data_IF_036385897345
#
_entry.id   IF_036385897345
#
_cell.length_a   1.000
_cell.length_b   1.000
_cell.length_c   1.000
_cell.angle_alpha   90.00
_cell.angle_beta   90.00
_cell.angle_gamma   90.00
#
_symmetry.space_group_name_H-M   'P 1'
#
loop_
_entity.id
_entity.type
_entity.pdbx_description
1 polymer ?
#
# COMPACT_ATOMS: atom_id res chain seq x y z
N UNK A 1 -24.83 -4.12 2.49
CA UNK A 1 -25.52 -5.00 1.84
C UNK A 1 -26.73 -3.90 0.87
N UNK A 2 -26.64 -3.73 -0.53
CA UNK A 2 -27.28 -2.80 -1.01
C UNK A 2 -28.78 -2.84 -1.90
N UNK A 3 -28.94 -2.84 -2.44
CA UNK A 3 -29.91 -3.20 -3.63
C UNK A 3 -29.82 -4.59 -3.74
N UNK A 4 -31.01 -5.43 -4.47
CA UNK A 4 -31.26 -7.13 -4.36
C UNK A 4 -31.93 -7.23 -5.64
N UNK A 5 -32.04 -8.02 -6.33
CA UNK A 5 -32.99 -8.56 -6.90
C UNK A 5 -33.52 -7.62 -8.21
N UNK A 6 -32.22 -6.81 -8.89
CA UNK A 6 -32.42 -6.26 -9.89
C UNK A 6 -31.48 -6.31 -10.85
N UNK A 7 -31.49 -5.88 -12.26
CA UNK A 7 -30.47 -6.31 -13.11
C UNK A 7 -29.12 -5.75 -12.72
N UNK A 8 -28.32 -6.35 -13.03
CA UNK A 8 -26.37 -5.10 -12.83
C UNK A 8 -26.82 -3.48 -13.25
N UNK A 9 -27.20 -3.29 -14.33
CA UNK A 9 -26.74 -2.09 -14.88
C UNK A 9 -27.79 -1.00 -13.54
N UNK A 10 -29.38 -2.02 -13.39
CA UNK A 10 -30.29 -0.82 -12.33
C UNK A 10 -29.35 -1.25 -11.00
N UNK A 11 -29.34 -2.17 -10.68
CA UNK A 11 -28.27 -2.65 -9.28
C UNK A 11 -27.66 -1.16 -9.23
N UNK A 12 -26.08 -1.42 -9.99
CA UNK A 12 -25.23 -0.26 -9.94
C UNK A 12 -25.39 1.18 -9.98
N UNK A 13 -26.90 1.54 -10.83
CA UNK A 13 -27.29 2.61 -11.19
C UNK A 13 -28.31 3.06 -9.67
N UNK A 14 -28.90 2.37 -9.12
CA UNK A 14 -29.22 2.53 -7.51
C UNK A 14 -28.27 2.79 -6.96
N UNK A 15 -27.30 1.75 -6.80
CA UNK A 15 -26.35 1.63 -5.80
C UNK A 15 -25.31 2.97 -5.37
N UNK A 16 -24.95 3.65 -6.88
CA UNK A 16 -23.81 4.33 -7.39
C UNK A 16 -24.06 5.85 -6.20
N UNK A 17 -26.14 5.94 -5.72
CA UNK A 17 -26.45 7.03 -5.47
C UNK A 17 -26.19 6.48 -3.74
N UNK A 18 -26.17 5.80 -3.32
CA UNK A 18 -25.44 5.40 -1.74
C UNK A 18 -23.97 5.91 -1.48
N UNK A 19 -23.42 5.11 -2.79
CA UNK A 19 -21.81 5.44 -2.56
C UNK A 19 -21.48 6.60 -2.69
N UNK A 20 -22.29 7.23 -3.28
CA UNK A 20 -22.06 8.85 -3.96
C UNK A 20 -22.47 9.58 -1.97
N UNK A 21 -23.50 8.98 -1.65
CA UNK A 21 -24.00 9.83 -0.12
C UNK A 21 -22.82 9.41 0.82
N UNK A 22 -22.27 8.34 0.86
CA UNK A 22 -21.42 7.42 2.10
C UNK A 22 -20.29 7.98 1.99
N UNK A 23 -19.64 8.53 0.46
CA UNK A 23 -18.12 8.94 0.03
C UNK A 23 -17.86 10.46 0.40
N UNK A 24 -19.72 11.16 0.54
CA UNK A 24 -19.69 12.39 1.21
C UNK A 24 -19.87 13.00 2.50
N UNK A 25 -19.83 11.70 3.23
CA UNK A 25 -19.79 11.19 4.39
C UNK A 25 -21.29 11.76 4.98
N UNK A 26 -22.31 12.39 4.15
CA UNK A 26 -23.56 12.67 4.63
C UNK A 26 -24.87 11.81 4.59
N UNK A 27 -24.92 11.26 5.78
CA UNK A 27 -26.27 10.57 6.69
C UNK A 27 -27.40 11.25 6.09
N UNK A 28 -27.47 12.49 6.03
CA UNK A 28 -28.87 12.87 5.73
C UNK A 28 -29.19 12.89 4.55
N UNK A 29 -28.73 13.19 3.21
CA UNK A 29 -28.39 13.02 1.92
C UNK A 29 -28.87 11.35 1.55
N UNK A 30 -28.11 10.74 2.51
CA UNK A 30 -28.43 9.26 2.34
C UNK A 30 -29.88 8.68 2.91
N UNK A 31 -30.47 9.30 3.89
CA UNK A 31 -31.65 9.10 4.96
C UNK A 31 -32.96 9.40 3.32
N UNK A 32 -32.93 10.89 2.68
CA UNK A 32 -33.21 11.53 2.10
C UNK A 32 -33.56 10.70 0.56
N UNK A 33 -32.55 10.35 0.07
CA UNK A 33 -32.31 9.71 -0.73
C UNK A 33 -33.41 8.26 -1.19
N UNK A 34 -33.38 7.52 0.37
CA UNK A 34 -33.64 6.46 0.81
C UNK A 34 -35.46 6.47 0.64
N UNK A 35 -35.63 7.92 1.15
CA UNK A 35 -37.05 8.08 1.51
C UNK A 35 -37.96 8.77 0.36
N UNK A 36 -37.22 9.51 -0.64
CA UNK A 36 -37.95 9.35 -1.58
C UNK A 36 -37.87 8.43 -3.01
N UNK A 37 -37.46 7.17 -2.46
CA UNK A 37 -36.76 5.94 -3.48
C UNK A 37 -35.68 5.98 -4.69
N UNK A 38 -34.88 7.42 -4.30
CA UNK A 38 -33.82 7.29 -5.32
C UNK A 38 -32.98 6.55 -5.06
N UNK A 39 -32.64 6.06 -4.08
CA UNK A 39 -31.38 4.56 -3.68
C UNK A 39 -32.31 3.54 -3.18
N UNK A 40 -31.55 1.84 -3.17
CA UNK A 40 -31.94 1.31 -2.02
C UNK A 40 -31.20 0.66 -1.58
N UNK A 41 -31.18 0.52 -0.23
CA UNK A 41 -29.79 -0.44 0.72
C UNK A 41 -30.70 -1.14 1.39
N UNK A 42 -30.87 -2.30 1.45
CA UNK A 42 -31.52 -3.18 2.80
C UNK A 42 -30.59 -2.78 4.05
N UNK A 43 -29.46 -2.57 3.78
CA UNK A 43 -28.40 -2.11 5.27
C UNK A 43 -28.03 -0.37 5.27
N UNK A 44 -29.27 0.01 4.43
CA UNK A 44 -29.28 1.91 4.99
C UNK A 44 -29.24 1.97 6.22
N UNK A 45 -29.89 1.38 7.21
CA UNK A 45 -30.48 1.59 8.64
C UNK A 45 -28.77 1.67 9.17
N UNK A 46 -28.56 0.76 9.11
CA UNK A 46 -27.04 0.51 9.76
C UNK A 46 -26.06 1.46 9.59
N UNK A 47 -25.97 1.27 8.19
CA UNK A 47 -24.82 2.73 7.26
C UNK A 47 -25.11 3.71 7.91
N UNK A 48 -26.24 4.30 7.82
CA UNK A 48 -26.94 5.95 8.63
C UNK A 48 -26.00 5.84 9.99
N UNK A 49 -26.58 4.66 10.78
CA UNK A 49 -26.08 4.58 12.06
C UNK A 49 -24.72 4.70 12.10
N UNK A 50 -23.74 3.94 11.94
CA UNK A 50 -22.28 3.68 11.89
C UNK A 50 -21.89 5.14 11.35
N UNK A 51 -22.53 6.19 10.11
CA UNK A 51 -22.05 7.30 9.27
C UNK A 51 -22.09 8.65 11.04
N UNK A 52 -23.72 8.41 11.45
CA UNK A 52 -23.66 9.25 12.65
C UNK A 52 -23.00 8.91 13.91
N UNK A 53 -22.58 7.62 14.04
CA UNK A 53 -21.73 7.30 15.47
C UNK A 53 -20.24 7.80 15.46
N UNK A 54 -19.95 7.45 13.69
CA UNK A 54 -18.58 7.82 13.32
C UNK A 54 -18.10 9.27 13.52
N UNK A 55 -19.15 10.35 13.15
CA UNK A 55 -19.28 11.39 13.70
C UNK A 55 -19.00 12.11 14.60
N UNK A 56 -19.98 11.43 15.74
CA UNK A 56 -19.78 11.73 17.19
C UNK A 56 -18.68 10.87 17.67
N UNK A 57 -17.88 9.98 17.40
CA UNK A 57 -16.40 9.59 17.57
C UNK A 57 -15.17 10.48 17.13
N UNK A 58 -15.50 11.84 16.39
CA UNK A 58 -14.72 12.22 15.30
C UNK A 58 -14.19 11.90 14.30
N UNK A 59 -14.73 10.76 13.62
CA UNK A 59 -14.55 10.97 12.13
C UNK A 59 -15.13 12.64 11.29
N UNK A 60 -14.49 13.07 10.17
CA UNK A 60 -15.14 14.06 9.54
C UNK A 60 -14.96 13.90 7.70
N UNK A 61 -14.50 12.15 7.63
CA UNK A 61 -14.10 12.29 6.29
C UNK A 61 -14.93 10.74 6.51
N UNK A 62 -15.15 10.12 5.21
CA UNK A 62 -15.38 9.07 4.78
C UNK A 62 -14.98 8.53 3.16
N UNK A 63 -14.63 7.20 3.03
CA UNK A 63 -14.12 7.01 1.85
C UNK A 63 -14.72 5.51 1.56
N UNK A 64 -15.51 5.55 0.08
CA UNK A 64 -15.95 4.01 -0.56
C UNK A 64 -14.49 3.43 -0.87
N UNK A 65 -14.55 2.31 -0.18
CA UNK A 65 -13.09 1.44 -0.56
C UNK A 65 -12.69 0.28 -1.83
N UNK A 66 -14.51 -0.31 -1.74
CA UNK A 66 -14.62 -0.76 -2.75
C UNK A 66 -15.91 -1.49 -3.41
N UNK A 67 -16.80 -1.33 -4.43
CA UNK A 67 -18.13 -1.79 -4.61
C UNK A 67 -18.28 -3.18 -5.69
N UNK A 68 -18.77 -3.66 -5.45
CA UNK A 68 -19.09 -5.18 -6.11
C UNK A 68 -20.50 -5.40 -6.12
N UNK A 69 -20.82 -6.50 -7.34
CA UNK A 69 -21.94 -6.97 -6.58
C UNK A 69 -21.87 -8.49 -7.08
N UNK A 70 -23.08 -9.52 -6.48
CA UNK A 70 -22.75 -10.69 -7.04
C UNK A 70 -22.68 -11.72 -8.24
N UNK A 71 -23.17 -10.48 -9.52
CA UNK A 71 -23.13 -10.82 -11.13
C UNK A 71 -21.70 -10.71 -11.23
N UNK A 72 -20.44 -9.86 -10.28
CA UNK A 72 -18.95 -9.91 -10.78
C UNK A 72 -18.61 -11.14 -10.64
N UNK A 73 -18.97 -12.09 -10.08
CA UNK A 73 -18.41 -13.54 -9.46
C UNK A 73 -19.28 -14.60 -10.06
N UNK A 74 -20.65 -14.67 -9.90
CA UNK A 74 -21.49 -15.34 -10.78
C UNK A 74 -21.60 -15.29 -12.41
N UNK A 75 -21.46 -14.72 -12.94
CA UNK A 75 -21.67 -14.35 -14.18
C UNK A 75 -23.38 -13.76 -14.48
N UNK A 76 -24.29 -14.28 -13.63
CA UNK A 76 -25.57 -13.86 -13.99
C UNK A 76 -25.98 -12.44 -13.60
N UNK A 77 -26.44 -11.69 -14.35
CA UNK A 77 -26.75 -10.14 -14.52
C UNK A 77 -28.18 -9.65 -14.17
N UNK A 78 -29.12 -10.94 -14.30
CA UNK A 78 -30.60 -10.76 -14.48
C UNK A 78 -30.90 -10.51 -12.89
N UNK A 79 -30.28 -10.50 -11.65
CA UNK A 79 -31.15 -10.29 -10.21
C UNK A 79 -29.84 -10.22 -9.83
N UNK A 80 -29.01 -9.44 -9.07
CA UNK A 80 -27.32 -9.02 -8.17
C UNK A 80 -28.31 -8.65 -7.09
N UNK A 81 -27.26 -8.77 -6.26
CA UNK A 81 -27.17 -8.30 -5.06
C UNK A 81 -25.51 -7.04 -4.96
N UNK A 82 -25.59 -5.86 -4.41
CA UNK A 82 -24.66 -4.97 -4.25
C UNK A 82 -24.29 -5.11 -2.65
N UNK A 83 -22.83 -5.10 -3.29
CA UNK A 83 -22.11 -4.75 -1.82
C UNK A 83 -20.72 -3.72 -2.19
N UNK A 84 -20.82 -2.95 -0.62
CA UNK A 84 -20.13 -1.96 -0.76
C UNK A 84 -18.88 -1.83 0.32
N UNK A 85 -17.64 -1.75 0.46
CA UNK A 85 -16.73 -1.54 1.86
C UNK A 85 -16.42 -0.27 1.34
N UNK A 86 -16.83 0.64 3.00
CA UNK A 86 -16.25 2.01 3.27
C UNK A 86 -15.64 2.01 4.83
N UNK A 87 -14.32 3.37 4.63
CA UNK A 87 -13.59 3.63 5.81
C UNK A 87 -14.52 5.01 6.27
N UNK A 88 -14.66 5.10 7.68
CA UNK A 88 -14.90 6.62 8.13
C UNK A 88 -13.51 7.08 8.91
N UNK A 89 -13.26 7.95 9.04
CA UNK A 89 -11.98 8.61 9.42
C UNK A 89 -12.09 9.78 9.63
N UNK A 90 -11.09 9.99 10.71
CA UNK A 90 -10.77 11.82 11.26
C UNK A 90 -9.43 12.36 9.91
N UNK A 91 -9.68 13.21 9.11
CA UNK A 91 -8.53 13.91 8.49
C UNK A 91 -7.84 14.70 9.68
N UNK A 92 -6.80 14.20 9.71
CA UNK A 92 -5.80 14.92 10.70
C UNK A 92 -4.97 16.19 10.22
N UNK A 93 -4.85 17.20 10.62
CA UNK A 93 -4.61 18.24 10.00
C UNK A 93 -3.09 18.41 9.10
N UNK A 94 -2.43 17.30 9.41
CA UNK A 94 -1.38 16.96 8.91
C UNK A 94 -1.62 16.46 7.14
N UNK A 95 -3.27 16.36 6.57
CA UNK A 95 -3.37 15.54 5.53
C UNK A 95 -3.71 16.32 4.57
N UNK A 96 -4.28 17.82 5.16
CA UNK A 96 -4.16 19.02 3.69
C UNK A 96 -2.43 19.29 3.57
N UNK A 97 -1.71 18.35 2.91
CA UNK A 97 -0.68 18.47 2.24
C UNK A 97 -1.08 18.30 0.56
N UNK A 98 -1.29 19.18 -0.14
CA UNK A 98 -1.54 20.07 -1.88
C UNK A 98 -0.30 18.88 -1.92
N UNK A 99 -0.53 18.29 -3.15
CA UNK A 99 0.31 16.78 -4.22
C UNK A 99 1.49 17.88 -4.81
N UNK A 100 2.16 19.21 -4.04
CA UNK A 100 3.30 19.77 -4.71
C UNK A 100 4.17 20.00 -3.43
N UNK A 101 4.29 19.48 -2.50
CA UNK A 101 5.76 19.74 -1.19
C UNK A 101 6.31 18.31 -0.59
N UNK A 102 8.21 18.61 -1.08
CA UNK A 102 8.66 17.43 -0.97
C UNK A 102 9.69 17.60 0.68
N UNK A 103 8.64 17.82 1.71
CA UNK A 103 9.27 18.06 2.83
C UNK A 103 9.30 17.31 4.12
N UNK A 104 8.67 16.46 4.14
CA UNK A 104 8.67 15.30 5.18
C UNK A 104 9.09 13.80 4.13
N UNK A 105 10.55 13.68 4.25
CA UNK A 105 10.86 12.47 3.62
C UNK A 105 10.90 11.50 4.56
N UNK A 106 9.77 9.96 4.39
CA UNK A 106 9.87 9.08 5.42
C UNK A 106 11.48 8.45 4.68
N UNK A 107 12.38 8.38 5.99
CA UNK A 107 13.72 7.47 5.21
C UNK A 107 14.72 8.90 5.60
N UNK A 108 15.43 8.54 4.76
CA UNK A 108 17.01 8.90 5.18
C UNK A 108 17.53 9.16 3.39
N UNK A 109 18.34 10.27 3.26
CA UNK A 109 19.24 10.26 2.19
C UNK A 109 20.44 9.54 2.39
N UNK A 110 20.55 8.65 0.68
CA UNK A 110 21.59 7.87 0.92
C UNK A 110 22.68 8.46 0.11
N UNK A 111 22.59 9.77 -0.32
CA UNK A 111 23.61 10.46 -1.13
C UNK A 111 23.47 10.10 -2.56
N UNK A 112 22.27 9.30 -3.03
CA UNK A 112 22.11 8.96 -4.14
C UNK A 112 21.76 9.93 -5.14
N UNK A 113 22.78 10.78 -5.94
CA UNK A 113 22.36 11.94 -7.31
C UNK A 113 20.90 11.64 -8.02
N UNK A 114 20.45 12.72 -8.31
CA UNK A 114 19.23 12.98 -9.04
C UNK A 114 18.67 11.92 -9.85
N UNK A 115 20.30 12.00 -10.80
CA UNK A 115 20.80 11.30 -11.87
C UNK A 115 20.50 10.11 -12.08
N UNK A 116 20.97 9.53 -10.61
CA UNK A 116 21.26 7.99 -10.12
C UNK A 116 20.01 7.35 -9.51
N UNK A 117 18.89 8.62 -9.12
CA UNK A 117 17.32 7.89 -8.83
C UNK A 117 16.66 7.74 -10.07
N UNK A 118 17.11 8.24 -11.00
CA UNK A 118 16.73 8.57 -12.45
C UNK A 118 16.45 7.36 -13.33
N UNK A 119 18.06 6.68 -13.22
CA UNK A 119 18.53 5.83 -13.87
C UNK A 119 18.42 4.29 -13.40
N UNK A 120 18.04 3.99 -11.95
CA UNK A 120 17.14 3.09 -11.22
C UNK A 120 15.92 2.97 -11.61
N UNK A 121 15.65 3.93 -11.42
CA UNK A 121 13.52 3.84 -12.07
C UNK A 121 13.88 3.42 -13.14
N UNK A 122 14.68 3.87 -14.24
CA UNK A 122 14.38 3.86 -15.62
C UNK A 122 14.78 2.78 -16.15
N UNK A 123 16.01 1.85 -15.56
CA UNK A 123 16.94 0.56 -15.11
C UNK A 123 15.08 -0.32 -15.05
N UNK A 124 14.69 -0.41 -13.85
CA UNK A 124 13.55 -1.28 -13.48
C UNK A 124 12.25 -1.12 -14.85
N UNK A 125 11.75 0.27 -14.84
CA UNK A 125 11.07 0.10 -15.78
C UNK A 125 11.15 -0.63 -17.17
N UNK A 126 12.92 -0.69 -17.90
CA UNK A 126 13.24 -1.13 -18.78
C UNK A 126 13.52 -2.16 -19.03
N UNK A 127 13.89 -3.00 -18.17
CA UNK A 127 14.03 -4.69 -17.45
C UNK A 127 12.72 -5.14 -17.27
N UNK A 128 11.33 -4.27 -17.16
CA UNK A 128 9.67 -4.79 -16.84
C UNK A 128 9.63 -5.57 -18.35
N UNK A 129 9.76 -3.73 -19.10
CA UNK A 129 9.48 -3.95 -20.56
C UNK A 129 10.20 -5.20 -21.59
N UNK A 130 11.76 -5.18 -21.47
CA UNK A 130 12.21 -5.98 -22.02
C UNK A 130 11.80 -7.73 -21.39
N UNK A 131 11.04 -7.96 -20.42
CA UNK A 131 10.27 -9.23 -20.13
C UNK A 131 9.23 -9.10 -21.01
N UNK A 132 8.25 -8.25 -21.31
CA UNK A 132 7.31 -8.40 -21.87
C UNK A 132 7.38 -8.34 -23.11
N UNK A 133 8.68 -7.68 -23.74
CA UNK A 133 8.40 -7.56 -25.13
C UNK A 133 9.44 -8.89 -25.72
N UNK A 134 9.71 -9.68 -24.85
CA UNK A 134 10.84 -10.77 -24.79
C UNK A 134 12.18 -10.31 -25.72
N UNK A 135 12.83 -8.85 -24.94
CA UNK A 135 13.79 -8.77 -25.64
C UNK A 135 15.03 -8.74 -24.43
N UNK A 136 16.01 -7.96 -24.65
CA UNK A 136 17.19 -8.73 -23.89
C UNK A 136 17.45 -7.49 -22.76
N UNK A 137 17.59 -7.55 -21.36
CA UNK A 137 17.71 -6.84 -20.50
C UNK A 137 18.38 -6.03 -20.79
N UNK A 138 18.29 -4.51 -20.14
CA UNK A 138 19.38 -3.18 -20.42
C UNK A 138 20.56 -3.98 -19.29
N UNK A 139 22.21 -3.49 -19.91
CA UNK A 139 22.71 -3.72 -19.58
C UNK A 139 23.36 -2.62 -18.42
N UNK A 140 24.29 -3.32 -17.36
CA UNK A 140 24.56 -2.50 -16.00
C UNK A 140 26.29 -1.58 -16.35
N UNK A 141 26.48 -2.65 -17.53
CA UNK A 141 27.82 -1.89 -17.76
C UNK A 141 28.40 -0.12 -17.62
N UNK A 142 27.46 0.57 -17.38
CA UNK A 142 27.55 1.87 -17.39
C UNK A 142 27.67 2.70 -15.62
N UNK A 143 27.49 1.53 -14.83
CA UNK A 143 27.24 2.00 -13.44
C UNK A 143 28.31 2.10 -12.29
N UNK A 144 28.20 3.43 -11.81
CA UNK A 144 29.72 3.54 -10.92
C UNK A 144 29.03 4.07 -9.28
N UNK A 145 30.27 3.95 -8.33
CA UNK A 145 30.07 4.63 -7.33
C UNK A 145 29.00 3.52 -6.49
N UNK A 146 27.62 4.38 -5.79
CA UNK A 146 26.96 3.49 -5.04
C UNK A 146 26.20 2.80 -5.13
N UNK A 147 25.85 2.55 -6.91
CA UNK A 147 25.32 2.07 -7.79
C UNK A 147 25.48 0.06 -7.58
N UNK A 148 27.25 0.33 -7.42
CA UNK A 148 27.87 -1.07 -7.17
C UNK A 148 28.03 -1.80 -5.49
N UNK A 149 27.33 -0.75 -4.66
CA UNK A 149 27.48 -1.08 -3.20
C UNK A 149 26.02 -2.75 -3.24
N UNK A 150 26.72 -3.69 -2.20
CA UNK A 150 25.36 -4.56 -2.23
C UNK A 150 24.81 -3.50 -1.06
N UNK A 151 23.74 -3.51 -1.62
CA UNK A 151 22.47 -2.92 -0.92
C UNK A 151 21.40 -3.32 -0.94
N UNK A 152 20.31 -3.80 0.24
CA UNK A 152 18.62 -4.32 0.22
C UNK A 152 18.18 -3.05 -0.68
N UNK A 153 16.97 -3.29 -1.49
CA UNK A 153 15.98 -2.53 -2.31
C UNK A 153 14.46 -3.43 -2.18
N UNK A 154 13.47 -2.02 -2.25
CA UNK A 154 12.25 -2.69 -2.59
C UNK A 154 12.04 -2.06 -3.48
N UNK A 155 11.33 -3.17 -4.65
CA UNK A 155 10.74 -1.93 -6.01
C UNK A 155 8.87 -2.38 -5.70
N UNK A 156 8.46 -1.14 -5.44
CA UNK A 156 7.20 -0.98 -5.48
C UNK A 156 6.45 -0.62 -6.81
N UNK A 157 5.35 -1.33 -7.51
CA UNK A 157 4.66 -0.62 -8.45
C UNK A 157 3.50 -0.29 -7.71
N UNK A 158 2.88 0.42 -8.41
CA UNK A 158 1.60 1.63 -8.84
C UNK A 158 1.13 1.63 -9.50
N UNK A 159 -0.47 1.43 -9.69
CA UNK A 159 -1.14 1.62 -10.92
C UNK A 159 -2.41 2.44 -10.53
N UNK A 160 -2.23 4.15 -11.01
CA UNK A 160 -3.29 4.74 -10.72
C UNK A 160 -3.49 5.38 -8.83
N UNK A 161 -2.05 4.89 -8.33
CA UNK A 161 -2.44 5.06 -7.16
C UNK A 161 -1.84 4.18 -6.55
N UNK A 162 -3.23 3.10 -6.69
CA UNK A 162 -3.07 1.36 -5.99
C UNK A 162 -1.77 0.96 -5.98
N UNK A 163 -1.86 -0.28 -5.31
CA UNK A 163 -0.07 -1.02 -5.13
C UNK A 163 -0.57 -2.15 -6.51
N UNK A 164 0.05 -2.60 -7.05
CA UNK A 164 -0.14 -3.48 -8.20
C UNK A 164 1.39 -4.45 -8.22
N UNK A 165 2.50 -4.31 -7.37
CA UNK A 165 2.95 -5.46 -7.07
C UNK A 165 4.92 -4.62 -5.78
N UNK A 166 4.58 -5.35 -5.03
CA UNK A 166 5.99 -5.01 -4.83
C UNK A 166 6.59 -5.89 -3.55
N UNK A 167 8.02 -6.24 -4.26
CA UNK A 167 9.13 -7.09 -4.15
C UNK A 167 10.17 -6.64 -3.67
N UNK A 168 11.23 -7.15 -2.50
CA UNK A 168 12.36 -6.52 -2.46
C UNK A 168 13.33 -7.46 -1.84
N UNK A 169 14.44 -6.98 -1.09
CA UNK A 169 15.48 -7.86 -0.86
C UNK A 169 16.37 -7.09 0.68
N UNK A 170 16.15 -7.81 2.03
CA UNK A 170 16.88 -6.97 2.76
C UNK A 170 18.29 -6.42 2.73
N UNK A 171 18.98 -8.07 1.84
CA UNK A 171 20.45 -7.86 2.00
C UNK A 171 20.81 -7.97 0.40
N UNK A 172 21.02 -6.82 0.29
CA UNK A 172 21.89 -6.86 -1.37
C UNK A 172 22.98 -7.92 -1.56
N UNK A 173 23.15 -9.01 -2.40
CA UNK A 173 24.24 -10.13 -2.43
C UNK A 173 24.78 -10.11 -3.41
N UNK A 174 24.60 -7.95 -4.33
CA UNK A 174 25.19 -7.93 -5.30
C UNK A 174 25.14 -6.34 -5.82
N UNK A 175 26.00 -6.08 -6.77
CA UNK A 175 25.17 -4.43 -6.77
C UNK A 175 23.91 -3.83 -6.73
N UNK A 176 23.43 -2.99 -6.09
CA UNK A 176 22.31 -2.13 -6.09
C UNK A 176 21.61 -2.18 -6.80
N UNK A 177 21.70 -1.77 -8.40
CA UNK A 177 21.25 -2.01 -9.69
C UNK A 177 20.66 -3.69 -9.90
N UNK A 178 21.62 -4.59 -9.87
CA UNK A 178 21.16 -6.14 -10.05
C UNK A 178 20.24 -6.17 -8.95
N UNK A 179 20.37 -5.51 -8.13
CA UNK A 179 19.24 -5.77 -6.89
C UNK A 179 17.61 -5.30 -7.40
N UNK A 180 17.81 -4.01 -7.73
CA UNK A 180 16.68 -3.48 -8.59
C UNK A 180 16.20 -3.88 -9.69
N UNK A 181 16.86 -4.46 -10.45
CA UNK A 181 16.57 -5.12 -11.82
C UNK A 181 16.00 -6.47 -10.99
N UNK A 182 16.57 -7.62 -10.53
CA UNK A 182 15.71 -8.73 -9.84
C UNK A 182 14.03 -8.71 -9.19
N UNK A 183 14.42 -7.14 -8.42
CA UNK A 183 13.50 -7.03 -7.68
C UNK A 183 11.94 -6.22 -8.54
N UNK A 184 12.42 -6.02 -9.87
CA UNK A 184 11.34 -5.10 -10.70
C UNK A 184 10.55 -6.36 -11.07
N UNK A 185 11.42 -7.29 -11.16
CA UNK A 185 10.85 -8.51 -12.49
C UNK A 185 9.57 -9.13 -11.59
N UNK A 186 10.26 -9.69 -9.89
CA UNK A 186 9.61 -10.42 -9.11
C UNK A 186 8.93 -9.41 -9.18
N UNK A 187 8.32 -7.95 -8.57
CA UNK A 187 7.51 -6.96 -8.14
C UNK A 187 6.60 -7.19 -8.99
N UNK A 188 6.64 -7.68 -11.00
CA UNK A 188 5.64 -7.49 -11.68
C UNK A 188 5.06 -8.67 -12.06
N UNK A 189 6.07 -9.85 -12.14
CA UNK A 189 5.20 -11.15 -12.08
C UNK A 189 5.33 -12.43 -11.42
N UNK A 190 5.82 -11.92 -9.97
CA UNK A 190 5.87 -13.04 -8.90
C UNK A 190 5.38 -12.59 -7.26
N UNK A 191 5.28 -11.23 -7.43
CA UNK A 191 3.97 -10.90 -6.42
C UNK A 191 3.08 -11.86 -6.14
N UNK A 192 3.12 -13.11 -5.16
CA UNK A 192 1.76 -14.08 -5.18
C UNK A 192 0.56 -13.20 -4.94
N UNK A 193 0.26 -11.90 -4.57
CA UNK A 193 -1.00 -11.14 -4.01
C UNK A 193 -1.79 -10.87 -5.63
N UNK A 194 -1.11 -10.60 -7.10
CA UNK A 194 -1.18 -10.06 -7.80
C UNK A 194 -1.15 -11.14 -8.88
N UNK A 195 -1.41 -10.89 -9.94
CA UNK A 195 -1.66 -11.55 -11.77
C UNK A 195 -0.32 -10.88 -12.14
N UNK A 196 0.57 -11.72 -12.89
CA UNK A 196 1.73 -10.91 -13.64
C UNK A 196 1.22 -9.69 -14.62
N UNK A 197 1.82 -9.24 -14.60
CA UNK A 197 1.97 -7.53 -15.52
C UNK A 197 1.69 -8.13 -16.63
N UNK A 198 1.06 -7.07 -17.73
CA UNK A 198 0.45 -7.31 -18.82
C UNK A 198 0.97 -5.74 -19.75
N UNK A 199 1.27 -5.98 -20.64
CA UNK A 199 1.74 -5.23 -22.02
C UNK A 199 1.45 -3.38 -21.57
N UNK A 200 -0.34 -3.65 -21.53
CA UNK A 200 -0.99 -2.32 -22.01
C UNK A 200 -0.76 -1.79 -19.75
N UNK A 201 -0.76 -2.50 -19.23
CA UNK A 201 -0.66 -2.09 -17.86
C UNK A 201 0.51 -0.70 -17.62
N UNK A 202 1.85 -1.33 -18.34
CA UNK A 202 3.24 -0.81 -18.19
C UNK A 202 2.86 0.47 -18.45
N UNK A 203 2.20 1.39 -19.17
CA UNK A 203 2.16 3.12 -19.74
C UNK A 203 1.53 3.17 -18.12
N UNK A 204 0.51 2.82 -17.57
CA UNK A 204 -0.16 3.37 -16.34
C UNK A 204 0.76 3.20 -14.75
N UNK A 205 1.94 2.55 -14.98
CA UNK A 205 2.56 2.04 -13.73
C UNK A 205 4.04 3.45 -13.46
N UNK A 206 3.29 3.83 -12.16
CA UNK A 206 4.39 4.39 -11.21
C UNK A 206 5.08 3.86 -10.79
N UNK A 207 6.72 3.83 -10.81
CA UNK A 207 7.37 2.64 -10.06
C UNK A 207 8.52 3.64 -8.78
N UNK A 208 8.39 2.98 -7.48
CA UNK A 208 8.75 3.66 -6.37
C UNK A 208 10.20 2.71 -6.15
N UNK A 209 11.28 2.77 -5.40
CA UNK A 209 12.40 2.39 -5.16
C UNK A 209 12.61 2.75 -4.13
N UNK A 210 12.48 1.65 -2.64
CA UNK A 210 13.25 2.04 -1.28
C UNK A 210 14.92 1.09 -1.57
N UNK A 211 15.57 2.03 -1.21
CA UNK A 211 17.15 1.45 -0.87
C UNK A 211 17.29 1.90 0.33
N UNK A 212 17.71 0.49 0.97
CA UNK A 212 17.83 0.18 2.12
C UNK A 212 19.44 0.28 2.83
N UNK A 213 19.32 0.87 3.96
CA UNK A 213 20.55 1.36 4.94
C UNK A 213 20.58 -0.68 5.33
N UNK A 214 22.11 -0.82 5.62
CA UNK A 214 21.98 -2.35 6.31
C UNK A 214 21.21 -1.84 7.55
N UNK A 215 21.09 -3.82 7.59
CA UNK A 215 20.46 -3.63 9.33
C UNK A 215 21.33 -3.67 10.64
N UNK A 216 20.77 -2.50 11.36
CA UNK A 216 21.40 -2.47 12.85
C UNK A 216 20.52 -3.57 14.09
N UNK A 217 21.41 -3.89 14.51
CA UNK A 217 20.25 -4.65 15.66
C UNK A 217 20.95 -3.61 17.06
N UNK A 218 19.31 -3.72 17.34
CA UNK A 218 18.80 -2.51 18.99
C UNK A 218 18.79 -3.69 19.48
N UNK A 219 19.51 -3.23 20.99
CA UNK A 219 18.78 -3.97 22.31
C UNK A 219 17.41 -2.93 22.57
N UNK A 220 17.89 -1.63 22.56
CA UNK A 220 16.53 -1.35 23.45
C UNK A 220 15.10 -0.54 22.43
N UNK A 221 13.98 -0.32 22.64
CA UNK A 221 12.93 -0.11 21.66
C UNK A 221 12.97 1.46 21.39
N UNK A 222 13.48 1.74 22.69
CA UNK A 222 13.65 3.92 22.38
C UNK A 222 14.59 4.12 21.40
N UNK A 223 15.27 3.25 21.03
CA UNK A 223 16.68 3.45 20.08
C UNK A 223 15.19 3.40 18.36
N UNK A 224 14.07 3.05 18.42
CA UNK A 224 13.20 3.33 16.85
C UNK A 224 12.78 4.62 17.06
N UNK A 225 13.21 5.22 16.22
CA UNK A 225 12.44 6.17 15.20
C UNK A 225 11.46 6.39 14.58
N UNK A 226 10.26 6.50 14.84
CA UNK A 226 9.38 6.58 13.35
C UNK A 226 9.41 7.63 12.82
N UNK A 227 9.16 7.33 10.89
CA UNK A 227 9.54 8.17 10.15
C UNK A 227 11.01 8.06 9.27
N UNK A 228 11.79 7.19 10.59
CA UNK A 228 12.81 6.93 9.85
C UNK A 228 13.40 6.22 9.83
N UNK A 229 13.09 4.92 10.68
CA UNK A 229 13.48 3.66 10.61
C UNK A 229 12.22 2.32 10.46
N UNK A 230 12.77 1.70 9.42
CA UNK A 230 11.90 0.63 9.45
C UNK A 230 12.39 -0.74 10.22
N UNK A 231 11.65 -1.57 10.33
CA UNK A 231 11.57 -2.54 11.56
C UNK A 231 11.94 -3.84 10.79
N UNK A 232 12.99 -4.91 11.14
CA UNK A 232 13.09 -6.21 11.08
C UNK A 232 13.21 -7.27 11.94
N UNK A 233 12.28 -7.71 12.78
CA UNK A 233 12.05 -8.68 13.96
C UNK A 233 12.25 -10.39 13.47
N UNK A 234 13.01 -10.81 14.28
CA UNK A 234 13.42 -12.09 14.07
C UNK A 234 13.02 -13.10 15.38
N UNK A 235 12.61 -14.41 15.11
CA UNK A 235 12.72 -15.15 16.25
C UNK A 235 12.85 -16.17 15.63
N UNK A 236 13.99 -16.79 15.84
CA UNK A 236 14.12 -18.18 15.17
C UNK A 236 14.08 -18.47 13.66
N UNK A 237 13.20 -19.16 13.40
CA UNK A 237 13.11 -19.51 12.02
C UNK A 237 11.90 -18.25 11.28
N UNK A 238 11.07 -17.65 11.90
CA UNK A 238 9.97 -16.60 12.04
C UNK A 238 10.38 -15.56 11.85
N UNK A 239 10.41 -14.28 10.63
CA UNK A 239 10.79 -12.79 10.43
C UNK A 239 9.54 -12.06 10.00
N UNK A 240 9.72 -11.00 10.01
CA UNK A 240 8.55 -10.07 9.96
C UNK A 240 9.47 -8.46 9.69
N UNK A 241 9.03 -7.76 8.32
CA UNK A 241 9.70 -6.60 7.94
C UNK A 241 8.57 -5.66 7.82
N UNK A 242 8.52 -4.48 8.25
CA UNK A 242 7.82 -3.41 8.20
C UNK A 242 8.91 -1.95 7.28
N UNK A 243 8.45 -1.46 6.27
CA UNK A 243 9.34 -0.21 6.12
C UNK A 243 8.59 0.89 6.96
N UNK A 244 10.06 1.82 6.77
CA UNK A 244 9.55 3.76 7.62
C UNK A 244 8.82 3.72 7.12
N UNK A 245 8.08 4.01 6.17
CA UNK A 245 6.75 4.83 5.62
C UNK A 245 5.27 4.33 6.15
N UNK A 246 5.51 2.72 6.93
CA UNK A 246 4.15 2.06 7.11
C UNK A 246 3.87 2.61 8.57
N UNK A 247 4.78 2.95 9.49
CA UNK A 247 4.69 3.23 10.65
C UNK A 247 3.74 5.16 10.52
N UNK A 248 4.39 5.72 9.84
CA UNK A 248 3.98 7.00 9.42
C UNK A 248 2.43 7.09 8.67
N UNK A 249 2.76 6.12 7.68
CA UNK A 249 1.27 6.22 6.70
C UNK A 249 -0.17 5.68 8.00
N UNK A 250 -0.12 5.23 8.82
CA UNK A 250 -1.00 4.28 9.57
C UNK A 250 -1.00 4.97 11.09
N UNK A 251 -0.36 6.22 11.31
CA UNK A 251 -0.37 7.20 12.24
C UNK A 251 0.07 6.27 13.67
N UNK A 252 1.06 5.17 13.58
CA UNK A 252 1.54 4.24 14.74
C UNK A 252 2.89 4.93 15.81
N UNK A 253 2.26 4.80 16.58
CA UNK A 253 3.19 4.41 17.75
C UNK A 253 4.38 3.55 17.52
N UNK A 254 5.31 3.68 18.36
CA UNK A 254 6.70 3.03 18.37
C UNK A 254 5.96 1.41 18.77
N UNK A 255 5.13 1.37 20.14
CA UNK A 255 4.64 0.13 20.16
C UNK A 255 3.76 -0.79 19.17
N UNK A 256 3.05 -0.13 18.61
CA UNK A 256 1.82 -0.01 17.44
C UNK A 256 3.20 -1.09 16.64
N UNK A 257 3.75 0.20 15.89
CA UNK A 257 4.81 -0.53 15.02
C UNK A 257 5.33 -1.66 15.37
N UNK A 258 6.00 -2.01 16.28
CA UNK A 258 6.40 -3.25 16.95
C UNK A 258 5.82 -4.34 16.81
N UNK A 259 4.57 -4.24 17.60
CA UNK A 259 3.32 -5.27 17.57
C UNK A 259 2.95 -5.77 16.02
N UNK A 260 2.68 -4.77 14.88
CA UNK A 260 2.55 -4.97 14.06
C UNK A 260 3.30 -5.47 12.78
N UNK A 261 4.74 -5.45 13.61
CA UNK A 261 6.07 -6.06 12.79
C UNK A 261 6.09 -7.87 13.18
N UNK A 262 5.46 -7.88 14.61
CA UNK A 262 5.65 -9.34 15.49
C UNK A 262 4.50 -10.04 14.55
N UNK A 263 3.42 -9.41 14.42
CA UNK A 263 2.53 -9.80 13.62
C UNK A 263 2.92 -10.31 12.16
N UNK A 264 3.25 -9.29 11.60
CA UNK A 264 3.98 -9.65 10.21
C UNK A 264 5.06 -10.96 10.21
N UNK A 265 5.45 -11.32 11.24
CA UNK A 265 6.55 -12.44 11.64
C UNK A 265 5.84 -13.75 12.02
N UNK A 266 4.53 -13.11 12.33
CA UNK A 266 3.60 -14.69 12.44
C UNK A 266 4.14 -15.14 14.13
N UNK A 267 4.46 -13.97 15.02
CA UNK A 267 4.51 -14.03 16.21
C UNK A 267 3.58 -13.15 16.79
N UNK A 268 3.57 -13.59 18.39
CA UNK A 268 2.68 -12.62 19.82
C UNK A 268 3.12 -11.43 19.67
N UNK A 269 2.34 -10.60 19.78
CA UNK A 269 2.40 -9.13 19.69
C UNK A 269 3.06 -8.16 20.51
N UNK A 270 3.34 -9.02 21.98
CA UNK A 270 4.17 -8.88 22.63
C UNK A 270 5.98 -9.61 22.70
N UNK A 271 6.06 -10.53 21.64
CA UNK A 271 7.41 -11.07 21.30
C UNK A 271 8.42 -10.15 21.19
N UNK A 272 8.24 -9.29 21.05
CA UNK A 272 9.60 -8.10 21.01
C UNK A 272 10.09 -7.55 21.97
N UNK A 273 9.51 -8.26 23.63
CA UNK A 273 9.92 -8.18 24.64
C UNK A 273 10.80 -9.16 25.01
N UNK A 274 10.58 -10.38 24.44
CA UNK A 274 11.31 -11.84 24.64
C UNK A 274 12.78 -11.21 24.53
N UNK A 275 13.71 -11.69 25.21
CA UNK A 275 15.20 -11.87 24.66
C UNK A 275 15.74 -12.41 23.54
N UNK A 276 14.77 -13.77 23.03
CA UNK A 276 15.46 -14.61 22.07
C UNK A 276 14.87 -13.42 20.63
N UNK A 277 14.08 -12.76 21.03
CA UNK A 277 13.93 -11.59 19.44
C UNK A 277 14.54 -10.91 19.19
N UNK A 278 15.29 -10.94 18.00
CA UNK A 278 15.87 -10.04 17.79
C UNK A 278 15.32 -8.98 16.73
N UNK A 279 15.61 -7.49 17.45
CA UNK A 279 15.25 -6.46 16.49
C UNK A 279 15.95 -5.55 16.05
N UNK A 280 16.01 -5.62 14.64
CA UNK A 280 16.71 -5.13 13.66
C UNK A 280 16.34 -3.09 13.43
N UNK A 281 17.02 -2.36 13.23
CA UNK A 281 16.37 -1.15 12.79
C UNK A 281 17.48 -0.71 11.24
N UNK A 282 16.37 -0.27 10.11
CA UNK A 282 17.27 -0.03 8.71
C UNK A 282 16.27 1.19 9.08
N UNK A 283 16.68 2.65 7.87
CA UNK A 283 16.18 3.56 7.56
C UNK A 283 16.13 3.19 5.40
N UNK A 284 15.17 3.85 4.57
CA UNK A 284 15.15 3.83 3.29
C UNK A 284 15.65 5.35 2.82
N UNK A 285 16.17 4.99 1.43
CA UNK A 285 16.32 6.13 0.44
C UNK A 285 15.12 5.86 -0.70
N UNK A 286 13.62 6.48 -0.54
CA UNK A 286 12.47 6.56 -1.23
C UNK A 286 12.66 7.30 -2.29
N UNK A 287 12.76 6.89 -3.62
CA UNK A 287 12.29 7.04 -4.76
C UNK A 287 11.58 6.90 -5.87
#
# INVERSE_FOLDING_TARGET
>A
DLSHYHSDREARRLDRQVLECVDAFDPRRLAEALDEGACEACGAGPVITVMLAARELGADRAKVLHYANSGDITGDRGGVVGYMAAVMYQETAAESRDQSNPGSRVGVDLGLAEAEKDTLRQLARDTIRARLDRTTPPRLDSLTGKLQEPCGAFVTLRRRGELRGCIGSLVGRGPLAETIRDMALQAAFSDPRFAPLTADELADLDLEISVLTPLERIERAEQIQIGTHGLYIKKGYRSGLLLPQVATENDWDRDQFLRWTCRKAGLAEDAWTDPDTEIHVFSADIF
#
